data_IF_201601377330
#
_entry.id   IF_201601377330
#
_cell.length_a   1.000
_cell.length_b   1.000
_cell.length_c   1.000
_cell.angle_alpha   90.00
_cell.angle_beta   90.00
_cell.angle_gamma   90.00
#
_symmetry.space_group_name_H-M   'P 1'
#
loop_
_entity.id
_entity.type
_entity.pdbx_description
1 polymer ?
#
# COMPACT_ATOMS: atom_id res chain seq x y z
N UNK A 1 -8.71 20.96 5.48
CA UNK A 1 -7.40 21.31 5.07
C UNK A 1 -6.82 20.10 6.11
N UNK A 2 -6.02 19.32 5.51
CA UNK A 2 -4.93 18.04 6.29
C UNK A 2 -4.08 19.01 7.08
N UNK A 3 -3.58 19.93 6.54
CA UNK A 3 -2.73 21.21 6.86
C UNK A 3 -2.78 22.02 7.07
N UNK A 4 -2.73 22.80 7.91
CA UNK A 4 -3.05 24.66 8.09
C UNK A 4 -1.47 25.23 8.98
N UNK A 5 -1.26 26.10 8.49
CA UNK A 5 0.04 26.96 8.60
C UNK A 5 0.57 26.75 9.98
N UNK A 6 -0.45 26.59 10.96
CA UNK A 6 -0.19 26.42 12.57
C UNK A 6 0.48 24.91 12.59
N UNK A 7 -0.22 23.83 12.22
CA UNK A 7 0.00 22.58 12.29
C UNK A 7 1.56 22.15 11.88
N UNK A 8 1.62 23.32 10.58
CA UNK A 8 3.22 23.13 9.89
C UNK A 8 4.14 23.70 10.46
N UNK A 9 4.28 24.74 11.37
CA UNK A 9 4.74 25.11 12.16
C UNK A 9 5.27 24.89 13.19
N UNK A 10 4.22 24.09 13.85
CA UNK A 10 4.22 23.32 15.15
C UNK A 10 5.62 21.73 14.39
N UNK A 11 4.63 20.95 13.18
CA UNK A 11 5.57 19.92 13.24
C UNK A 11 7.01 20.65 12.61
N UNK A 12 7.62 21.67 11.87
CA UNK A 12 8.68 21.95 11.84
C UNK A 12 9.44 22.51 13.19
N UNK A 13 8.53 22.82 13.58
CA UNK A 13 10.00 23.30 15.54
C UNK A 13 9.79 22.30 16.20
N UNK A 14 8.85 20.80 16.17
CA UNK A 14 9.12 19.60 16.46
C UNK A 14 10.44 19.09 16.39
N UNK A 15 10.66 19.25 14.64
CA UNK A 15 11.43 18.02 13.77
C UNK A 15 13.53 19.01 13.65
N UNK A 16 13.57 20.64 13.72
CA UNK A 16 14.24 21.74 13.38
C UNK A 16 15.90 20.89 13.89
N UNK A 17 15.54 20.63 15.45
CA UNK A 17 17.04 19.58 15.81
C UNK A 17 17.06 18.33 16.16
N UNK A 18 16.32 17.82 15.06
CA UNK A 18 16.54 16.25 15.12
C UNK A 18 17.12 15.55 13.82
N UNK A 19 17.72 14.63 13.88
CA UNK A 19 18.69 13.96 13.15
C UNK A 19 17.55 12.75 12.25
N UNK A 20 17.08 13.37 10.83
CA UNK A 20 16.14 12.34 10.69
C UNK A 20 17.02 11.70 9.03
N UNK A 21 16.99 10.47 8.92
CA UNK A 21 17.10 9.77 7.69
C UNK A 21 15.69 9.38 6.84
N UNK A 22 16.25 9.56 5.62
CA UNK A 22 14.90 8.75 4.73
C UNK A 22 16.06 7.91 3.87
N UNK A 23 14.83 6.52 4.25
CA UNK A 23 15.44 5.18 3.90
C UNK A 23 14.65 5.46 2.74
N UNK A 24 15.66 4.76 1.51
CA UNK A 24 15.50 4.38 0.36
C UNK A 24 15.90 3.07 -0.39
N UNK A 25 15.16 2.84 -1.68
CA UNK A 25 15.96 1.30 -2.42
C UNK A 25 15.86 -0.03 -1.78
N UNK A 26 16.60 -0.24 -1.19
CA UNK A 26 15.75 -1.82 -1.18
C UNK A 26 16.80 -2.70 -2.30
N UNK A 27 16.30 -4.20 -1.73
CA UNK A 27 17.35 -5.32 -2.40
C UNK A 27 15.55 -6.30 -3.16
N UNK A 28 14.67 -5.30 -3.31
CA UNK A 28 13.48 -6.04 -4.38
C UNK A 28 13.03 -5.57 -5.16
N UNK A 29 12.36 -5.81 -6.15
CA UNK A 29 11.66 -5.52 -7.38
C UNK A 29 11.23 -4.10 -7.38
N UNK A 30 10.94 -3.27 -6.28
CA UNK A 30 9.79 -2.06 -5.97
C UNK A 30 11.19 -1.03 -5.95
N UNK A 31 12.56 -1.72 -5.96
CA UNK A 31 13.89 -0.69 -5.48
C UNK A 31 13.51 0.66 -6.61
N UNK A 32 13.19 0.58 -8.06
CA UNK A 32 13.44 1.66 -8.57
C UNK A 32 12.38 2.90 -8.33
N UNK A 33 11.03 2.15 -7.34
CA UNK A 33 10.05 3.09 -7.24
C UNK A 33 10.61 3.48 -5.95
N UNK A 34 10.90 2.97 -5.07
CA UNK A 34 11.76 3.71 -3.63
C UNK A 34 12.71 4.64 -3.66
N UNK A 35 13.87 4.57 -5.45
CA UNK A 35 14.75 5.05 -5.67
C UNK A 35 14.87 6.79 -5.77
N UNK A 36 13.27 6.70 -6.75
CA UNK A 36 12.74 7.99 -7.24
C UNK A 36 11.97 8.51 -6.23
N UNK A 37 11.17 7.81 -5.27
CA UNK A 37 9.85 8.48 -4.04
C UNK A 37 11.24 8.73 -2.90
N UNK A 38 12.01 8.33 -2.49
CA UNK A 38 12.96 8.54 -1.81
C UNK A 38 13.87 9.73 -2.20
N UNK A 39 14.04 10.13 -3.31
CA UNK A 39 14.81 10.92 -3.75
C UNK A 39 13.84 12.53 -3.74
N UNK A 40 12.53 12.34 -3.95
CA UNK A 40 11.53 13.14 -3.80
C UNK A 40 11.59 14.10 -2.34
N UNK A 41 11.11 12.88 -1.74
CA UNK A 41 10.92 12.94 0.34
C UNK A 41 11.85 13.84 0.26
N UNK A 42 13.11 13.36 0.31
CA UNK A 42 14.40 13.79 0.66
C UNK A 42 14.63 15.55 0.43
N UNK A 43 14.57 15.73 -1.20
CA UNK A 43 14.39 17.03 -1.87
C UNK A 43 13.38 17.82 -1.01
N UNK A 44 12.19 17.62 -0.77
CA UNK A 44 11.15 18.22 -0.24
C UNK A 44 11.43 18.13 1.15
N UNK A 45 12.01 17.85 2.16
CA UNK A 45 12.35 17.83 3.83
C UNK A 45 13.33 18.91 3.81
N UNK A 46 14.61 18.60 2.49
CA UNK A 46 15.58 19.53 2.63
C UNK A 46 15.09 21.00 2.34
N UNK A 47 14.01 21.31 1.34
CA UNK A 47 13.30 22.87 0.88
C UNK A 47 12.99 23.50 1.93
N UNK A 48 12.73 22.67 3.33
CA UNK A 48 12.82 23.62 4.55
C UNK A 48 13.67 23.85 4.86
N UNK A 49 13.30 25.29 5.40
CA UNK A 49 15.25 26.14 6.09
C UNK A 49 15.68 25.68 7.63
N UNK A 50 14.26 25.00 8.08
CA UNK A 50 14.75 24.00 9.56
C UNK A 50 14.94 23.04 9.71
N UNK A 51 14.96 21.93 7.97
CA UNK A 51 15.25 20.74 7.68
C UNK A 51 16.44 20.47 7.37
N UNK A 52 16.91 21.36 6.69
CA UNK A 52 18.04 21.13 5.35
C UNK A 52 19.30 20.33 5.57
N UNK A 53 19.83 21.05 7.34
CA UNK A 53 20.81 20.61 7.70
C UNK A 53 20.82 19.44 7.95
N UNK A 54 19.76 18.91 8.84
CA UNK A 54 19.06 17.85 9.88
C UNK A 54 18.75 16.47 8.90
N UNK A 55 18.65 15.95 7.88
CA UNK A 55 18.11 15.58 6.74
C UNK A 55 19.42 14.91 6.67
N UNK A 56 19.38 12.98 5.75
CA UNK A 56 20.28 12.70 5.75
C UNK A 56 19.35 11.29 4.58
N UNK A 57 20.09 10.78 3.28
CA UNK A 57 18.95 10.00 2.05
C UNK A 57 20.22 8.80 2.43
N UNK A 58 19.67 7.61 2.95
CA UNK A 58 20.53 6.75 3.14
C UNK A 58 19.67 5.69 2.12
N UNK A 59 20.40 4.89 0.97
CA UNK A 59 20.11 3.89 -0.33
C UNK A 59 20.52 2.45 0.96
N UNK A 60 19.27 1.71 1.10
CA UNK A 60 19.02 0.79 2.18
C UNK A 60 19.69 -0.96 1.31
N UNK A 61 20.81 -1.13 1.39
CA UNK A 61 21.28 -3.09 0.03
C UNK A 61 21.51 -3.47 1.59
N UNK A 62 22.04 -2.90 2.60
CA UNK A 62 22.71 -3.86 3.45
C UNK A 62 21.92 -3.63 5.03
N UNK A 63 21.37 -4.54 5.54
CA UNK A 63 20.86 -4.10 7.45
C UNK A 63 22.29 -3.89 8.06
N UNK A 64 23.44 -4.38 7.98
CA UNK A 64 24.00 -3.96 8.91
C UNK A 64 24.87 -2.79 9.17
N UNK A 65 25.27 -2.38 7.70
CA UNK A 65 25.12 -1.01 7.06
C UNK A 65 24.48 -0.10 7.36
N UNK A 66 23.36 -0.04 7.34
CA UNK A 66 22.28 0.49 7.70
C UNK A 66 22.19 1.10 9.26
N UNK A 67 22.61 0.15 10.11
CA UNK A 67 22.87 0.37 11.45
C UNK A 67 23.74 0.98 11.89
N UNK A 68 24.76 1.04 11.41
CA UNK A 68 26.32 1.21 11.04
C UNK A 68 26.29 3.07 11.01
N UNK A 69 25.58 3.37 10.08
CA UNK A 69 25.25 4.63 9.45
C UNK A 69 24.53 5.58 10.19
N UNK A 70 22.97 4.75 10.77
CA UNK A 70 21.90 4.79 11.46
C UNK A 70 22.95 5.66 12.78
N UNK A 71 23.51 4.80 13.50
CA UNK A 71 24.13 5.02 14.86
C UNK A 71 25.21 6.21 14.60
N UNK A 72 26.14 6.39 13.57
CA UNK A 72 27.61 7.31 13.25
C UNK A 72 26.70 8.55 13.30
N UNK A 73 25.28 8.62 12.52
CA UNK A 73 25.19 9.94 12.45
C UNK A 73 23.38 10.68 13.59
N UNK A 74 23.75 9.39 14.72
CA UNK A 74 22.84 9.68 15.46
C UNK A 74 21.18 10.08 15.15
N UNK A 75 20.54 9.43 14.06
CA UNK A 75 19.89 9.24 14.00
C UNK A 75 18.38 9.05 14.92
N UNK A 76 17.43 9.59 15.07
CA UNK A 76 16.83 9.75 15.63
C UNK A 76 14.97 9.49 15.48
N UNK A 77 15.10 9.96 13.94
CA UNK A 77 13.57 9.26 13.37
C UNK A 77 14.26 9.41 11.85
N UNK A 78 13.05 8.25 11.48
CA UNK A 78 13.35 7.82 9.90
C UNK A 78 11.76 7.86 8.69
N UNK A 79 12.50 8.77 8.00
CA UNK A 79 11.38 8.58 6.78
C UNK A 79 11.49 7.57 6.12
N UNK A 80 10.20 6.67 6.21
CA UNK A 80 9.91 5.23 5.86
C UNK A 80 9.84 5.47 3.82
N UNK A 81 10.17 5.01 2.81
CA UNK A 81 10.35 5.02 1.64
C UNK A 81 10.40 4.07 0.82
N UNK A 82 10.73 2.62 1.97
CA UNK A 82 10.90 0.94 1.38
C UNK A 82 9.47 0.72 0.80
N UNK A 83 9.79 0.10 -0.65
CA UNK A 83 8.46 -0.79 -0.83
C UNK A 83 8.77 -2.48 -0.53
N UNK A 84 7.59 -2.54 -0.61
CA UNK A 84 7.80 -4.38 -0.75
C UNK A 84 8.20 -4.85 0.67
N UNK A 85 9.08 -6.06 0.21
CA UNK A 85 9.28 -7.15 1.26
C UNK A 85 10.92 -6.05 1.90
N UNK A 86 10.87 -6.34 3.25
CA UNK A 86 11.60 -6.03 4.18
C UNK A 86 11.28 -3.90 4.13
N UNK A 87 10.92 -3.83 3.13
CA UNK A 87 10.16 -2.23 3.52
C UNK A 87 8.60 -2.19 4.38
N UNK A 88 7.91 -3.02 4.25
CA UNK A 88 6.72 -2.73 3.91
C UNK A 88 6.19 -4.02 5.07
N UNK A 89 6.45 -4.84 5.29
CA UNK A 89 7.02 -6.15 6.25
C UNK A 89 6.73 -6.12 7.89
N UNK A 90 7.33 -5.24 8.30
CA UNK A 90 7.44 -5.44 9.70
C UNK A 90 9.41 -5.51 10.12
N UNK A 91 9.98 -5.90 8.63
CA UNK A 91 11.02 -6.60 9.11
C UNK A 91 11.75 -4.65 9.54
N UNK A 92 11.83 -3.53 8.49
CA UNK A 92 12.73 -2.33 8.55
C UNK A 92 12.36 -2.00 10.30
N UNK A 93 10.82 -2.06 10.38
CA UNK A 93 9.54 -0.82 11.55
C UNK A 93 10.54 -2.19 12.68
N UNK A 94 10.67 -3.43 12.64
CA UNK A 94 11.41 -4.14 14.27
C UNK A 94 12.77 -4.24 14.05
N UNK A 95 13.49 -3.52 13.28
CA UNK A 95 14.86 -2.63 13.28
C UNK A 95 15.22 -1.30 13.96
N UNK A 96 14.41 -0.54 13.35
CA UNK A 96 14.16 0.86 13.75
C UNK A 96 13.97 0.90 15.35
N UNK A 97 12.47 -0.04 15.92
CA UNK A 97 12.29 -0.21 16.80
C UNK A 97 13.16 -0.61 18.21
N UNK A 98 13.90 -1.47 17.65
CA UNK A 98 14.85 -2.18 18.34
C UNK A 98 16.70 -1.27 18.74
N UNK A 99 16.49 0.14 17.64
CA UNK A 99 17.49 0.60 17.45
C UNK A 99 16.91 2.05 18.41
N UNK A 100 15.43 2.34 19.29
CA UNK A 100 14.56 2.85 19.82
C UNK A 100 14.47 4.63 18.63
N UNK A 101 14.81 4.40 17.18
CA UNK A 101 14.46 5.17 16.26
C UNK A 101 13.00 5.24 15.84
N UNK A 102 12.36 6.25 15.85
CA UNK A 102 10.99 6.42 15.11
C UNK A 102 10.94 6.82 13.87
N UNK A 103 9.49 6.44 13.30
CA UNK A 103 9.40 6.28 11.54
C UNK A 103 8.18 6.94 11.07
N UNK A 104 8.24 6.69 10.09
CA UNK A 104 6.79 6.92 9.08
C UNK A 104 6.29 5.57 8.64
N UNK A 105 4.67 5.60 8.79
CA UNK A 105 4.09 4.30 8.72
C UNK A 105 3.83 4.23 9.38
N UNK A 106 3.12 2.71 9.09
CA UNK A 106 2.82 1.47 10.22
C UNK A 106 3.70 0.95 11.32
N UNK A 107 3.49 0.07 12.37
CA UNK A 107 3.83 -0.38 13.20
C UNK A 107 4.39 -2.00 12.81
N UNK A 108 5.22 -2.42 13.26
CA UNK A 108 5.57 -4.31 12.80
C UNK A 108 4.44 -4.82 12.83
N UNK A 109 3.09 -5.11 13.89
CA UNK A 109 2.22 -5.87 13.67
C UNK A 109 1.41 -5.30 12.00
N UNK A 110 0.75 -4.36 12.25
CA UNK A 110 0.05 -3.49 11.39
C UNK A 110 0.91 -4.17 9.70
N UNK A 111 2.44 -3.84 9.45
CA UNK A 111 2.82 -3.76 8.45
C UNK A 111 3.08 -5.40 8.28
N UNK A 112 3.39 -5.94 9.02
CA UNK A 112 3.38 -7.57 8.87
C UNK A 112 1.91 -8.66 8.24
N UNK A 113 0.47 -7.94 9.07
CA UNK A 113 -0.16 -8.51 8.80
C UNK A 113 -0.81 -7.46 7.38
N UNK A 114 -0.96 -6.12 6.77
CA UNK A 114 -1.08 -5.84 5.94
C UNK A 114 -0.24 -6.42 4.37
N UNK A 115 0.78 -6.66 4.00
CA UNK A 115 1.55 -7.12 3.37
C UNK A 115 1.36 -8.86 3.45
N UNK A 116 0.44 -9.48 4.46
CA UNK A 116 -0.31 -10.91 3.78
C UNK A 116 -1.16 -10.77 3.65
N UNK A 117 -1.73 -10.89 2.09
CA UNK A 117 -2.98 -10.34 1.73
C UNK A 117 -3.77 -11.48 2.31
N UNK A 118 -3.81 -12.36 2.57
CA UNK A 118 -4.58 -13.79 3.26
C UNK A 118 -4.45 -12.82 4.59
N UNK A 119 -3.72 -12.77 5.53
CA UNK A 119 -4.07 -12.51 6.96
C UNK A 119 -5.23 -11.56 7.08
N UNK A 120 -4.71 -10.40 6.37
CA UNK A 120 -5.81 -9.36 5.88
C UNK A 120 -6.96 -9.45 5.66
N UNK A 121 -7.18 -10.49 4.47
CA UNK A 121 -8.65 -10.52 4.06
C UNK A 121 -9.17 -11.83 5.16
N UNK A 122 -8.69 -12.21 6.03
CA UNK A 122 -9.24 -13.16 7.26
C UNK A 122 -9.46 -12.15 8.38
N UNK A 123 -8.96 -10.97 8.99
CA UNK A 123 -9.33 -10.00 9.81
C UNK A 123 -10.49 -9.39 9.09
N UNK A 124 -10.37 -8.89 8.37
CA UNK A 124 -12.19 -8.46 7.41
C UNK A 124 -12.57 -9.57 7.72
N UNK A 125 -12.67 -10.54 7.01
CA UNK A 125 -13.92 -11.10 6.59
C UNK A 125 -14.50 -11.42 8.54
N UNK A 126 -13.22 -11.76 9.43
CA UNK A 126 -13.80 -11.81 10.74
C UNK A 126 -14.66 -10.93 11.60
N UNK A 127 -14.28 -9.64 11.08
CA UNK A 127 -14.70 -8.60 11.40
C UNK A 127 -16.00 -8.10 10.47
N UNK A 128 -16.69 -9.07 9.50
CA UNK A 128 -18.17 -8.15 8.18
C UNK A 128 -17.32 -7.25 7.72
N UNK A 129 -16.07 -7.01 7.28
CA UNK A 129 -15.66 -6.25 6.14
C UNK A 129 -16.21 -6.51 4.93
N UNK A 130 -15.91 -6.44 3.93
CA UNK A 130 -16.25 -6.80 2.63
C UNK A 130 -15.05 -7.26 1.61
N UNK A 131 -14.75 -8.57 1.51
CA UNK A 131 -13.70 -8.89 0.75
C UNK A 131 -14.08 -9.84 -0.17
N UNK A 132 -13.37 -10.09 -1.07
CA UNK A 132 -13.74 -11.63 -2.12
C UNK A 132 -13.24 -13.10 -0.96
N UNK A 133 -14.07 -13.82 -1.18
CA UNK A 133 -13.78 -15.12 -1.02
C UNK A 133 -12.41 -15.68 -1.67
N UNK A 134 -12.11 -16.12 -0.68
CA UNK A 134 -10.09 -16.85 -1.31
C UNK A 134 -10.26 -18.39 -0.95
N UNK A 135 -8.99 -18.64 -1.58
CA UNK A 135 -8.58 -20.34 -1.36
C UNK A 135 -6.88 -19.97 -1.59
N UNK A 136 -6.09 -21.12 -0.60
CA UNK A 136 -5.17 -21.23 -0.79
C UNK A 136 -4.80 -22.10 -1.63
N UNK A 137 -3.00 -21.93 -2.52
CA UNK A 137 -3.61 -23.22 -3.89
C UNK A 137 -3.39 -24.51 -3.37
N UNK A 138 -2.22 -24.30 -2.14
CA UNK A 138 -2.39 -25.90 -1.46
C UNK A 138 -3.44 -26.32 -0.88
N UNK A 139 -4.61 -25.76 -0.89
CA UNK A 139 -5.91 -25.92 -0.44
C UNK A 139 -7.01 -26.65 -1.45
N UNK A 140 -6.59 -27.06 -2.77
CA UNK A 140 -7.13 -27.46 -3.73
C UNK A 140 -7.04 -28.95 -4.06
N UNK A 141 -8.44 -29.42 -4.04
CA UNK A 141 -8.32 -30.68 -3.61
C UNK A 141 -9.38 -30.96 -4.88
N UNK A 142 -9.72 -30.38 -6.04
CA UNK A 142 -10.53 -30.59 -7.45
C UNK A 142 -10.55 -29.57 -7.97
N UNK A 143 -10.20 -29.93 -9.05
CA UNK A 143 -10.26 -28.78 -10.84
C UNK A 143 -10.64 -29.55 -11.90
N UNK A 144 -12.04 -29.02 -12.18
CA UNK A 144 -12.34 -29.83 -13.81
C UNK A 144 -12.14 -28.32 -14.95
N UNK A 145 -13.37 -27.81 -15.77
CA UNK A 145 -13.06 -27.06 -16.90
C UNK A 145 -13.96 -25.93 -16.59
N UNK A 146 -14.88 -26.52 -15.38
CA UNK A 146 -15.73 -25.20 -15.18
C UNK A 146 -15.08 -24.37 -13.49
N UNK A 147 -14.44 -25.42 -13.12
CA UNK A 147 -14.33 -24.84 -11.18
C UNK A 147 -13.06 -25.74 -10.80
N UNK A 148 -12.75 -24.79 -9.40
CA UNK A 148 -11.41 -24.77 -8.82
C UNK A 148 -12.16 -25.50 -7.32
N UNK A 149 -12.22 -26.62 -6.67
CA UNK A 149 -13.07 -26.42 -5.39
C UNK A 149 -11.62 -26.91 -4.51
N UNK A 150 -12.35 -26.82 -3.45
CA UNK A 150 -10.91 -26.93 -1.99
C UNK A 150 -11.65 -26.70 -0.90
N UNK A 151 -11.66 -27.09 0.29
CA UNK A 151 -12.39 -27.15 1.65
C UNK A 151 -13.75 -27.27 1.35
N UNK A 152 -14.12 -25.82 1.82
CA UNK A 152 -15.81 -25.98 1.84
C UNK A 152 -16.11 -24.47 0.48
N UNK A 153 -15.36 -24.95 -0.30
CA UNK A 153 -15.17 -23.17 -1.37
C UNK A 153 -14.97 -23.92 -2.74
N UNK A 154 -15.55 -23.40 -3.86
CA UNK A 154 -15.85 -23.58 -5.06
C UNK A 154 -15.71 -22.14 -6.03
N UNK A 155 -14.64 -22.15 -6.95
CA UNK A 155 -14.46 -21.06 -8.05
C UNK A 155 -15.11 -21.27 -9.19
N UNK A 156 -15.97 -20.69 -9.67
CA UNK A 156 -15.80 -21.24 -11.27
C UNK A 156 -14.47 -19.74 -12.22
N UNK A 157 -14.02 -20.34 -13.12
CA UNK A 157 -13.41 -19.65 -14.03
C UNK A 157 -14.23 -18.20 -14.48
N UNK A 158 -13.79 -17.27 -14.64
CA UNK A 158 -12.02 -16.37 -14.44
C UNK A 158 -12.17 -16.65 -13.17
N UNK A 159 -10.60 -17.19 -12.36
CA UNK A 159 -10.01 -16.37 -11.28
C UNK A 159 -8.83 -15.62 -11.24
N UNK A 160 -8.77 -15.10 -10.50
CA UNK A 160 -7.07 -14.25 -10.37
C UNK A 160 -6.15 -15.41 -9.05
N UNK A 161 -5.29 -15.55 -9.50
CA UNK A 161 -4.11 -15.90 -8.96
C UNK A 161 -3.19 -15.49 -8.20
N UNK A 162 -3.08 -15.30 -7.07
CA UNK A 162 -2.00 -13.88 -5.90
C UNK A 162 -0.84 -14.41 -5.92
N UNK A 163 0.04 -13.88 -5.32
CA UNK A 163 0.77 -13.93 -4.43
C UNK A 163 0.52 -13.86 -3.35
N UNK A 164 0.65 -14.25 -1.67
CA UNK A 164 0.04 -14.06 -0.82
C UNK A 164 0.84 -12.55 -0.44
N UNK A 165 2.49 -12.36 -0.68
CA UNK A 165 3.05 -11.38 -0.05
C UNK A 165 4.05 -10.52 -1.06
N UNK A 166 3.56 -10.13 -2.13
CA UNK A 166 3.82 -9.07 -3.01
C UNK A 166 3.32 -7.62 -3.97
N UNK A 167 4.17 -6.89 -3.57
CA UNK A 167 3.19 -5.58 -4.22
C UNK A 167 3.65 -5.54 -6.41
N UNK A 168 3.03 -4.41 -6.31
CA UNK A 168 3.15 -4.06 -7.57
C UNK A 168 2.34 -5.02 -8.78
N UNK A 169 1.24 -5.68 -8.59
CA UNK A 169 0.82 -6.58 -8.94
C UNK A 169 1.88 -7.61 -9.64
N UNK A 170 2.68 -8.00 -8.65
CA UNK A 170 3.97 -8.49 -9.55
C UNK A 170 3.02 -9.90 -8.99
N UNK A 171 3.29 -11.18 -10.43
CA UNK A 171 2.34 -12.67 -10.03
C UNK A 171 1.44 -12.64 -9.93
N UNK A 172 0.60 -11.65 -10.14
CA UNK A 172 -0.79 -11.82 -10.19
C UNK A 172 -1.32 -12.45 -11.61
N UNK A 173 -1.44 -13.36 -11.66
CA UNK A 173 -2.56 -13.67 -12.89
C UNK A 173 -4.21 -14.13 -13.01
N UNK A 174 -4.89 -13.31 -14.42
CA UNK A 174 -6.24 -14.05 -14.19
C UNK A 174 -6.05 -15.01 -15.28
N UNK A 175 -6.60 -16.04 -14.59
CA UNK A 175 -6.97 -17.38 -15.04
C UNK A 175 -8.18 -17.93 -16.08
N UNK A 176 -8.55 -18.11 -16.95
CA UNK A 176 -10.08 -18.15 -17.50
C UNK A 176 -10.28 -19.54 -17.74
N UNK A 177 -9.35 -20.52 -17.86
CA UNK A 177 -9.20 -21.96 -18.54
C UNK A 177 -8.50 -23.13 -17.04
N UNK A 178 -9.04 -24.06 -17.20
CA UNK A 178 -7.94 -24.96 -16.19
C UNK A 178 -6.64 -25.16 -17.20
N UNK A 179 -6.80 -25.56 -18.28
CA UNK A 179 -5.16 -25.51 -19.35
C UNK A 179 -4.20 -23.86 -18.85
N UNK A 180 -5.04 -22.88 -18.54
CA UNK A 180 -4.13 -21.96 -18.31
C UNK A 180 -3.74 -21.87 -17.02
N UNK A 181 -4.90 -22.68 -16.03
CA UNK A 181 -4.28 -22.77 -14.58
C UNK A 181 -3.34 -23.90 -14.50
N UNK A 182 -3.61 -25.22 -15.22
CA UNK A 182 -1.79 -25.85 -15.06
C UNK A 182 -0.88 -25.42 -15.97
N UNK A 183 -0.68 -24.32 -16.98
CA UNK A 183 0.53 -23.97 -17.16
C UNK A 183 1.14 -22.95 -16.35
N UNK A 184 0.14 -21.90 -15.44
CA UNK A 184 1.15 -21.04 -14.72
C UNK A 184 1.28 -21.93 -13.45
N UNK A 185 0.35 -22.39 -13.02
CA UNK A 185 0.53 -23.33 -11.27
C UNK A 185 2.06 -24.41 -11.73
N UNK A 186 2.15 -25.28 -12.98
CA UNK A 186 3.21 -25.62 -13.14
C UNK A 186 4.70 -25.50 -13.27
N UNK A 187 4.54 -23.75 -13.34
CA UNK A 187 6.01 -22.92 -13.01
C UNK A 187 6.11 -22.61 -11.79
N UNK A 188 4.99 -22.58 -10.61
CA UNK A 188 4.82 -22.04 -9.57
C UNK A 188 6.01 -23.21 -8.39
N UNK A 189 7.31 -22.71 -7.86
CA UNK A 189 7.60 -23.65 -6.97
C UNK A 189 7.23 -24.34 -5.65
N UNK A 190 6.82 -22.88 -5.10
CA UNK A 190 6.56 -22.51 -3.57
C UNK A 190 4.72 -22.65 -3.80
N UNK A 191 3.89 -23.33 -3.50
CA UNK A 191 2.17 -22.91 -3.89
C UNK A 191 1.57 -22.53 -2.57
N UNK A 192 2.67 -22.70 -1.34
CA UNK A 192 2.47 -22.00 -0.23
C UNK A 192 1.68 -20.66 0.23
N UNK A 193 2.74 -19.92 -0.98
CA UNK A 193 3.02 -18.69 -1.51
C UNK A 193 1.75 -17.96 -2.04
N UNK A 194 0.70 -18.71 -2.44
CA UNK A 194 -0.22 -18.60 -3.74
C UNK A 194 -1.64 -18.47 -3.06
N UNK A 195 -2.33 -17.82 -3.63
CA UNK A 195 -4.03 -18.02 -3.23
C UNK A 195 -4.88 -17.33 -4.88
N UNK A 196 -5.88 -17.87 -4.48
CA UNK A 196 -6.92 -18.00 -5.87
C UNK A 196 -8.07 -17.16 -4.99
N UNK A 197 -8.54 -16.33 -5.69
CA UNK A 197 -9.91 -15.58 -5.17
C UNK A 197 -10.89 -15.61 -6.84
N UNK A 198 -12.11 -15.52 -6.75
CA UNK A 198 -12.78 -15.40 -7.83
C UNK A 198 -12.72 -13.85 -8.57
N UNK A 199 -12.77 -13.45 -10.19
CA UNK A 199 -12.35 -12.53 -11.19
C UNK A 199 -13.75 -11.48 -10.42
N UNK A 200 -13.44 -10.57 -10.21
CA UNK A 200 -14.55 -9.41 -9.81
C UNK A 200 -15.23 -8.42 -10.68
N UNK A 201 -15.30 -8.39 -11.77
CA UNK A 201 -16.08 -7.21 -13.05
C UNK A 201 -16.24 -5.80 -12.10
N UNK A 202 -15.63 -5.26 -12.25
CA UNK A 202 -16.03 -3.91 -11.98
C UNK A 202 -15.55 -2.49 -12.16
N UNK A 203 -15.49 -1.69 -11.18
CA UNK A 203 -14.54 -0.39 -11.34
C UNK A 203 -13.67 -0.92 -10.22
N UNK A 204 -12.03 -0.50 -10.33
CA UNK A 204 -11.31 -0.73 -9.63
C UNK A 204 -11.27 1.09 -9.36
N UNK A 205 -11.25 1.11 -8.08
CA UNK A 205 -10.70 2.43 -6.95
C UNK A 205 -9.88 1.96 -5.77
N UNK A 206 -8.90 3.21 -5.68
CA UNK A 206 -8.20 3.65 -4.27
C UNK A 206 -8.37 4.66 -4.07
N UNK A 207 -8.12 4.14 -2.72
CA UNK A 207 -8.62 4.76 -1.26
C UNK A 207 -7.26 5.51 0.30
N UNK A 208 -6.88 6.76 -0.19
CA UNK A 208 -6.24 6.89 1.20
C UNK A 208 -6.97 7.64 2.36
N UNK A 209 -6.10 6.33 3.31
CA UNK A 209 -7.00 7.09 4.35
C UNK A 209 -5.34 7.14 5.88
N UNK A 210 -6.06 8.20 6.82
CA UNK A 210 -4.75 8.42 7.89
C UNK A 210 -5.75 8.80 9.16
N UNK A 211 -5.26 8.34 10.44
CA UNK A 211 -6.07 8.67 11.70
C UNK A 211 -5.58 9.92 11.81
N UNK A 212 -6.17 10.84 12.27
CA UNK A 212 -6.07 12.08 13.00
C UNK A 212 -7.13 12.11 14.37
N UNK A 213 -7.04 13.25 15.10
CA UNK A 213 -7.27 13.02 16.63
C UNK A 213 -8.74 13.14 16.83
N UNK A 214 -9.56 13.61 15.52
CA UNK A 214 -10.85 13.70 15.22
C UNK A 214 -11.49 12.59 14.47
N UNK A 215 -10.69 11.52 14.69
CA UNK A 215 -10.54 10.70 13.86
C UNK A 215 -10.29 9.84 12.80
N UNK A 216 -11.13 9.33 11.19
CA UNK A 216 -10.26 8.83 10.20
C UNK A 216 -10.25 9.92 8.58
N UNK A 217 -9.57 10.56 8.50
CA UNK A 217 -9.37 11.09 7.19
C UNK A 217 -9.68 10.34 6.13
N UNK A 218 -10.08 10.25 5.11
CA UNK A 218 -10.25 9.77 3.89
C UNK A 218 -9.92 11.10 2.92
N UNK A 219 -8.71 10.49 1.72
CA UNK A 219 -8.63 11.48 0.93
C UNK A 219 -9.76 11.02 -0.22
N UNK A 220 -9.78 11.62 -1.35
CA UNK A 220 -11.07 12.10 -2.48
C UNK A 220 -10.35 10.36 -3.38
N UNK A 221 -11.35 9.42 -3.66
CA UNK A 221 -11.42 8.29 -4.23
C UNK A 221 -11.09 8.43 -5.34
N UNK A 222 -10.05 7.84 -5.85
CA UNK A 222 -9.05 7.63 -7.10
C UNK A 222 -9.56 6.65 -7.97
N UNK A 223 -10.68 6.85 -9.07
CA UNK A 223 -11.04 5.54 -10.19
C UNK A 223 -9.17 5.24 -10.62
N UNK A 224 -9.45 4.04 -10.78
CA UNK A 224 -8.54 3.56 -11.83
C UNK A 224 -9.40 2.95 -13.01
N UNK A 225 -8.98 3.53 -14.16
CA UNK A 225 -9.35 2.97 -15.60
C UNK A 225 -8.21 2.23 -16.57
N UNK A 226 -7.91 1.11 -16.12
CA UNK A 226 -7.15 0.06 -17.06
C UNK A 226 -7.68 -0.46 -18.38
N UNK A 227 -6.99 -0.74 -19.14
CA UNK A 227 -7.00 -0.70 -20.79
C UNK A 227 -6.85 -2.07 -20.91
N UNK A 228 -6.19 -2.82 -19.41
CA UNK A 228 -5.80 -4.60 -19.57
C UNK A 228 -7.44 -4.60 -18.58
N UNK A 229 -7.96 -5.77 -19.07
CA UNK A 229 -8.95 -6.85 -18.59
C UNK A 229 -8.18 -6.65 -16.51
N UNK A 230 -7.43 -6.57 -16.14
CA UNK A 230 -6.88 -6.67 -14.63
C UNK A 230 -5.69 -5.10 -14.85
N UNK A 231 -5.63 -4.65 -13.56
CA UNK A 231 -4.85 -3.60 -12.98
C UNK A 231 -3.11 -4.62 -12.71
N UNK A 232 -2.64 -5.13 -13.69
CA UNK A 232 -1.73 -5.71 -13.56
C UNK A 232 -0.58 -5.07 -14.22
N UNK A 233 0.59 -5.40 -13.74
CA UNK A 233 2.15 -4.89 -13.88
C UNK A 233 1.98 -3.78 -15.33
N UNK A 234 2.01 -4.46 -16.36
CA UNK A 234 1.82 -3.64 -17.41
C UNK A 234 0.94 -2.39 -17.53
N UNK A 235 -0.28 -2.31 -17.33
CA UNK A 235 -1.53 -1.80 -16.95
C UNK A 235 -0.10 -0.50 -15.78
N UNK A 236 0.09 -1.10 -14.82
CA UNK A 236 0.74 -0.10 -13.95
C UNK A 236 1.86 1.34 -14.24
N UNK A 237 2.66 0.65 -15.04
CA UNK A 237 3.78 1.27 -15.90
C UNK A 237 4.26 1.19 -17.02
N UNK A 238 3.36 1.41 -17.91
CA UNK A 238 3.47 1.21 -19.51
C UNK A 238 2.44 2.21 -19.36
N UNK A 239 2.67 3.62 -20.24
CA UNK A 239 2.06 4.89 -20.22
C UNK A 239 1.14 4.81 -21.68
N UNK A 240 0.03 5.60 -20.74
CA UNK A 240 -1.37 5.44 -21.53
C UNK A 240 -2.43 3.87 -21.29
N UNK A 241 -1.48 2.91 -20.83
CA UNK A 241 -2.76 1.93 -20.56
C UNK A 241 -3.29 2.18 -19.29
N UNK A 242 -3.52 3.15 -18.64
CA UNK A 242 -4.07 3.49 -17.43
C UNK A 242 -4.59 4.64 -17.09
N UNK A 243 -5.70 5.30 -17.53
CA UNK A 243 -6.42 6.84 -16.87
C UNK A 243 -6.92 6.60 -15.44
N UNK A 244 -6.12 7.98 -14.95
CA UNK A 244 -6.96 8.05 -13.63
C UNK A 244 -8.09 8.92 -13.35
N UNK A 245 -9.17 8.45 -12.51
CA UNK A 245 -10.00 9.47 -12.89
C UNK A 245 -10.22 9.76 -11.14
N UNK A 246 -9.61 11.34 -11.20
CA UNK A 246 -9.78 12.23 -9.55
C UNK A 246 -10.83 13.27 -10.03
N UNK A 247 -11.84 13.25 -9.18
CA UNK A 247 -12.14 11.87 -8.25
C UNK A 247 -13.10 10.82 -9.04
N UNK A 248 -13.11 9.94 -8.69
CA UNK A 248 -14.12 8.74 -9.37
C UNK A 248 -15.11 9.37 -9.12
N UNK A 249 -16.11 9.06 -10.54
CA UNK A 249 -17.14 9.62 -10.57
C UNK A 249 -18.09 8.27 -10.19
N UNK A 250 -18.40 8.36 -9.06
CA UNK A 250 -19.75 7.88 -8.00
C UNK A 250 -20.75 8.25 -7.75
N UNK A 251 -21.76 7.66 -7.51
CA UNK A 251 -22.79 7.90 -6.67
C UNK A 251 -22.65 8.46 -5.89
N UNK A 252 -23.05 9.20 -4.57
CA UNK A 252 -22.97 10.14 -3.68
C UNK A 252 -23.19 8.62 -2.58
N UNK A 253 -24.15 7.84 -2.99
CA UNK A 253 -24.67 6.51 -2.24
C UNK A 253 -23.29 5.96 -1.94
N UNK A 254 -22.80 5.07 -3.28
CA UNK A 254 -22.09 4.24 -3.50
C UNK A 254 -20.52 4.96 -2.79
N UNK A 255 -20.04 6.14 -2.69
CA UNK A 255 -19.23 7.24 -2.59
C UNK A 255 -18.92 6.74 -1.13
N UNK A 256 -20.23 7.11 -0.32
CA UNK A 256 -20.51 7.12 0.80
C UNK A 256 -20.17 5.71 1.51
N UNK A 257 -20.60 4.57 0.77
CA UNK A 257 -20.63 3.23 0.97
C UNK A 257 -18.89 2.47 0.82
N UNK A 258 -18.41 3.19 0.03
CA UNK A 258 -16.80 2.96 -0.13
C UNK A 258 -16.23 3.15 1.40
N UNK A 259 -16.62 5.31 1.39
CA UNK A 259 -15.67 5.55 2.93
C UNK A 259 -16.10 5.29 4.11
N UNK A 260 -16.78 4.26 4.31
CA UNK A 260 -17.45 3.48 5.70
C UNK A 260 -16.64 2.47 5.46
N UNK A 261 -16.63 1.66 4.71
CA UNK A 261 -16.28 0.42 4.36
C UNK A 261 -14.39 0.36 4.41
N UNK A 262 -14.16 1.22 3.88
CA UNK A 262 -12.83 1.55 3.84
C UNK A 262 -12.11 2.08 5.51
N UNK A 263 -12.80 2.77 5.70
CA UNK A 263 -12.41 3.25 7.48
C UNK A 263 -12.46 2.30 8.49
N UNK A 264 -13.67 1.00 8.24
CA UNK A 264 -14.23 -0.50 9.02
C UNK A 264 -12.96 -1.08 8.63
N UNK A 265 -12.16 -1.22 7.50
CA UNK A 265 -11.36 -1.79 7.38
C UNK A 265 -10.10 -1.58 7.68
N UNK A 266 -9.35 -0.10 7.62
CA UNK A 266 -8.42 0.45 8.35
C UNK A 266 -8.43 0.34 9.62
N UNK A 267 -9.54 0.75 10.75
CA UNK A 267 -9.66 0.29 11.74
C UNK A 267 -9.61 -0.95 12.23
N UNK A 268 -10.24 -1.71 11.46
CA UNK A 268 -10.25 -3.10 12.31
C UNK A 268 -8.58 -4.11 11.97
N UNK A 269 -7.89 -3.57 11.61
CA UNK A 269 -6.13 -3.68 11.20
C UNK A 269 -5.13 -2.87 12.06
N UNK A 270 -5.68 -2.00 12.77
CA UNK A 270 -5.55 -1.37 13.56
C UNK A 270 -4.35 -0.24 13.18
N UNK A 271 -4.78 -0.01 11.62
CA UNK A 271 -3.44 1.07 11.01
C UNK A 271 -3.93 2.53 11.87
N UNK A 272 -2.84 3.48 11.68
CA UNK A 272 -2.84 4.55 12.20
C UNK A 272 -2.09 5.67 10.95
N UNK A 273 -1.09 5.12 10.42
CA UNK A 273 -0.50 6.09 9.33
C UNK A 273 -1.19 6.17 8.27
N UNK A 274 -0.47 6.81 7.36
CA UNK A 274 -1.24 7.35 6.18
C UNK A 274 -0.94 5.85 5.02
N UNK A 275 -2.33 5.25 5.17
CA UNK A 275 -2.15 3.74 3.95
C UNK A 275 -3.25 4.28 3.03
N UNK A 276 -3.06 3.20 2.16
CA UNK A 276 -4.39 2.94 1.01
C UNK A 276 -5.00 1.71 0.72
N UNK A 277 -6.21 1.99 0.31
CA UNK A 277 -7.00 1.00 0.26
C UNK A 277 -7.48 0.41 -1.08
N UNK A 278 -7.29 -0.65 -2.24
CA UNK A 278 -7.39 -0.64 -3.64
C UNK A 278 -8.50 -1.60 -3.05
N UNK A 279 -9.60 -1.35 -3.80
CA UNK A 279 -10.74 -1.86 -4.29
C UNK A 279 -11.44 -1.95 -5.44
N UNK A 280 -12.04 -2.84 -5.60
CA UNK A 280 -13.35 -3.23 -6.73
C UNK A 280 -14.94 -2.68 -6.13
N UNK A 281 -15.41 -2.13 -6.99
CA UNK A 281 -16.99 -2.12 -7.12
C UNK A 281 -17.51 -2.89 -8.27
N UNK A 282 -18.18 -3.86 -7.57
CA UNK A 282 -18.71 -4.59 -8.64
C UNK A 282 -19.84 -4.00 -9.43
N UNK A 283 -20.21 -4.68 -10.37
CA UNK A 283 -21.12 -4.29 -11.72
C UNK A 283 -22.58 -4.12 -10.91
N UNK A 284 -22.64 -4.60 -9.63
CA UNK A 284 -23.70 -4.49 -8.70
C UNK A 284 -23.64 -4.00 -7.82
N UNK A 285 -22.69 -2.73 -7.85
CA UNK A 285 -22.33 -2.16 -7.07
C UNK A 285 -22.12 -2.73 -5.40
N UNK A 286 -21.44 -3.49 -5.44
CA UNK A 286 -20.94 -4.53 -3.66
C UNK A 286 -19.26 -4.08 -4.11
N UNK A 287 -19.12 -3.12 -3.12
CA UNK A 287 -17.88 -3.15 -2.77
C UNK A 287 -16.84 -4.71 -2.05
N UNK A 288 -15.51 -4.51 -2.65
CA UNK A 288 -14.73 -6.15 -2.74
C UNK A 288 -13.27 -5.02 -2.64
N UNK A 289 -12.99 -4.83 -1.08
CA UNK A 289 -11.76 -4.70 -1.20
C UNK A 289 -10.41 -5.75 -1.13
N UNK A 290 -9.56 -5.09 -1.49
CA UNK A 290 -8.57 -5.72 -2.03
C UNK A 290 -7.21 -6.67 -1.40
N UNK A 291 -6.73 -5.47 -1.32
CA UNK A 291 -5.55 -4.98 0.00
C UNK A 291 -5.20 -3.95 0.46
N UNK A 292 -4.39 -3.52 1.41
CA UNK A 292 -3.60 -2.37 1.66
C UNK A 292 -2.11 -2.34 1.70
N UNK A 293 -2.27 -0.94 1.09
CA UNK A 293 -0.45 -0.54 1.05
C UNK A 293 -0.13 0.10 2.34
N UNK A 294 0.48 0.11 3.22
CA UNK A 294 0.98 0.42 4.31
C UNK A 294 1.84 1.90 3.86
N UNK A 295 2.61 1.86 2.76
CA UNK A 295 3.65 2.47 2.06
C UNK A 295 3.09 3.10 1.03
N UNK A 296 2.31 4.45 0.74
CA UNK A 296 2.25 4.46 -0.25
C UNK A 296 3.49 5.23 -1.15
N UNK A 297 3.28 5.33 -2.18
CA UNK A 297 4.82 6.02 -3.58
C UNK A 297 4.74 7.57 -3.28
N UNK A 298 5.28 7.81 -3.52
CA UNK A 298 6.11 9.35 -3.27
C UNK A 298 6.67 9.88 -4.76
N UNK A 299 6.06 9.20 -5.81
CA UNK A 299 6.53 9.83 -7.25
C UNK A 299 5.71 11.06 -7.59
N UNK A 300 6.04 11.63 -8.81
CA UNK A 300 5.04 12.65 -9.44
C UNK A 300 3.89 12.02 -9.70
N UNK A 301 3.38 10.71 -9.91
CA UNK A 301 2.61 9.50 -10.84
C UNK A 301 1.46 8.72 -9.99
N UNK A 302 2.22 8.80 -8.50
CA UNK A 302 1.84 7.98 -6.94
C UNK A 302 0.19 8.70 -7.26
N UNK A 303 -0.35 7.74 -6.55
CA UNK A 303 -1.92 7.72 -6.11
C UNK A 303 -1.94 8.65 -4.47
N UNK A 304 -1.33 8.25 -3.81
CA UNK A 304 -1.63 9.59 -2.84
C UNK A 304 -1.09 11.23 -3.06
N UNK A 305 0.12 11.34 -3.57
CA UNK A 305 0.56 12.67 -4.19
C UNK A 305 -0.84 13.39 -5.74
N UNK A 306 -1.27 12.29 -5.85
CA UNK A 306 -2.68 12.69 -6.78
C UNK A 306 -3.89 13.16 -6.11
N UNK A 307 -4.25 12.07 -5.07
CA UNK A 307 -4.91 12.50 -3.93
C UNK A 307 -4.84 13.76 -3.12
N UNK A 308 -3.48 13.81 -3.27
CA UNK A 308 -3.15 15.36 -1.83
C UNK A 308 -3.24 16.68 -3.58
N UNK A 309 -3.00 16.71 -4.10
CA UNK A 309 -2.91 17.53 -5.35
C UNK A 309 -4.36 18.09 -5.52
N UNK A 310 -5.35 17.29 -6.11
CA UNK A 310 -6.94 17.34 -6.04
C UNK A 310 -7.09 18.37 -4.62
N UNK A 311 -7.12 18.19 -3.38
CA UNK A 311 -7.16 18.88 -2.53
C UNK A 311 -6.25 20.03 -2.31
N UNK A 312 -5.64 20.29 -2.78
CA UNK A 312 -4.72 21.71 -3.15
C UNK A 312 -4.15 21.60 -1.47
N UNK A 313 -3.23 20.30 -1.33
CA UNK A 313 -1.89 20.14 -0.56
C UNK A 313 -1.10 19.34 -1.76
N UNK A 314 -0.06 20.68 -1.45
CA UNK A 314 1.25 20.28 -1.90
C UNK A 314 2.38 19.30 -2.08
N UNK A 315 2.90 18.96 -2.72
CA UNK A 315 3.68 17.78 -2.09
C UNK A 315 4.98 18.25 -0.73
N UNK A 316 5.63 18.62 -0.70
CA UNK A 316 5.86 19.28 0.13
C UNK A 316 5.36 19.51 1.55
N UNK A 317 4.00 19.91 1.51
CA UNK A 317 3.07 20.00 2.90
C UNK A 317 2.47 18.53 3.24
N UNK A 318 2.13 17.95 2.24
CA UNK A 318 1.85 16.09 2.36
C UNK A 318 3.36 15.18 2.76
N UNK A 319 4.73 15.39 2.22
CA UNK A 319 5.83 14.93 2.89
C UNK A 319 6.01 15.26 4.35
N UNK A 320 5.90 16.83 4.70
CA UNK A 320 6.04 17.31 6.05
C UNK A 320 4.65 16.67 7.07
N UNK A 321 3.56 16.40 6.23
CA UNK A 321 2.39 16.29 7.20
C UNK A 321 2.73 14.64 7.35
N UNK A 322 2.96 13.83 6.83
CA UNK A 322 3.46 12.40 6.92
C UNK A 322 4.57 12.13 7.94
N UNK A 323 5.70 13.37 7.77
CA UNK A 323 6.86 13.28 9.11
C UNK A 323 5.76 13.84 10.41
N UNK A 324 4.80 14.38 10.85
CA UNK A 324 3.98 14.83 11.43
C UNK A 324 3.40 13.85 12.18
N UNK A 325 3.12 12.60 11.35
CA UNK A 325 2.35 11.36 12.14
C UNK A 325 2.95 10.75 12.89
N UNK A 326 4.40 10.44 12.97
CA UNK A 326 5.20 10.14 14.13
C UNK A 326 4.77 10.33 15.49
N UNK A 327 4.58 9.53 16.73
CA UNK A 327 4.53 10.15 17.80
C UNK A 327 6.02 10.70 18.69
#
# INVERSE_FOLDING_TARGET
>A
MIINNELKQNILNRFKNKKIAVLYGGQNEEREVSLRSGQNVYESLISFDELKNNCILIDVNDSYELVKILKENNIEYCYNILHGTSGEDGTIQGLLESLNIKYTGENILVSAVCMNKVYTKRIWKSSNVSTADFMLLKDIKEIDDNNIKGNSLSFNFPIILKPISSGSSVGVSLIKTKKEFDDITSKIDDKNNYFLEPYIKGKEITVGLVKEEDGIYVFPILGINSKNEIYDYDAKYTPGKTEMEMPAKLSKEIENKVIETCKKAYSVLGCQGLSRIDAIISENNDIYLMEVNTQGGMTNTSDIPEMAKYIKLDFNDLVLYILGLID
#
